data_IF_812881129171
#
_entry.id   IF_812881129171
#
_cell.length_a   1.000
_cell.length_b   1.000
_cell.length_c   1.000
_cell.angle_alpha   90.00
_cell.angle_beta   90.00
_cell.angle_gamma   90.00
#
_symmetry.space_group_name_H-M   'P 1'
#
loop_
_entity.id
_entity.type
_entity.pdbx_description
1 polymer ?
#
# COMPACT_ATOMS: atom_id res chain seq x y z
N UNK A 1 -15.20 26.83 2.90
CA UNK A 1 -14.24 26.86 3.92
C UNK A 1 -14.18 24.68 3.98
N UNK A 2 -12.92 24.27 4.05
CA UNK A 2 -12.67 22.61 4.66
C UNK A 2 -12.91 22.28 5.75
N UNK A 3 -13.83 21.08 5.55
CA UNK A 3 -13.96 20.17 6.59
C UNK A 3 -12.70 19.82 7.16
N UNK A 4 -12.41 19.63 8.86
CA UNK A 4 -11.61 19.13 9.38
C UNK A 4 -11.63 17.76 9.59
N UNK A 5 -9.83 17.45 9.17
CA UNK A 5 -9.87 15.97 8.68
C UNK A 5 -9.91 15.31 9.93
N UNK A 6 -9.33 15.55 11.01
CA UNK A 6 -8.99 15.06 12.59
C UNK A 6 -10.00 15.49 13.53
N UNK A 7 -10.53 14.26 14.52
CA UNK A 7 -11.53 14.84 15.57
C UNK A 7 -10.33 15.73 16.77
N UNK A 8 -11.16 17.01 17.02
CA UNK A 8 -10.46 16.75 18.81
C UNK A 8 -10.99 16.06 19.70
N UNK A 9 -10.14 15.80 21.00
CA UNK A 9 -11.03 15.74 22.25
C UNK A 9 -12.31 15.21 22.66
N UNK A 10 -12.58 16.27 22.74
CA UNK A 10 -14.29 17.04 23.18
C UNK A 10 -15.28 16.63 21.85
N UNK A 11 -14.68 16.87 20.96
CA UNK A 11 -15.75 16.05 19.08
C UNK A 11 -15.67 14.97 19.77
N UNK A 12 -14.64 13.69 20.27
CA UNK A 12 -14.83 12.77 20.28
C UNK A 12 -15.66 12.01 20.94
N UNK A 13 -15.55 12.44 22.42
CA UNK A 13 -16.60 12.33 23.44
C UNK A 13 -17.82 12.58 23.80
N UNK A 14 -18.08 13.80 22.80
CA UNK A 14 -20.04 13.89 21.87
C UNK A 14 -20.19 13.37 21.29
N UNK A 15 -19.36 12.70 19.94
CA UNK A 15 -19.80 11.99 19.11
C UNK A 15 -19.77 9.99 19.41
N UNK A 16 -19.30 10.09 20.48
CA UNK A 16 -19.73 9.23 21.43
C UNK A 16 -20.78 8.59 21.92
N UNK A 17 -21.04 9.85 22.61
CA UNK A 17 -22.21 9.84 23.88
C UNK A 17 -23.49 9.85 22.59
N UNK A 18 -23.32 10.77 21.22
CA UNK A 18 -24.35 10.49 20.32
C UNK A 18 -24.46 8.99 19.94
N UNK A 19 -23.37 8.43 19.85
CA UNK A 19 -23.60 6.99 19.21
C UNK A 19 -24.25 6.07 20.36
N UNK A 20 -24.49 6.33 21.46
CA UNK A 20 -25.00 5.89 22.47
C UNK A 20 -26.48 5.95 22.63
N UNK A 21 -26.81 6.85 22.28
CA UNK A 21 -28.24 7.83 21.99
C UNK A 21 -28.93 6.92 20.59
N UNK A 22 -27.82 6.16 19.89
CA UNK A 22 -28.36 5.29 18.48
C UNK A 22 -28.17 6.28 17.57
N UNK A 23 -27.64 7.24 17.28
CA UNK A 23 -27.11 8.45 16.13
C UNK A 23 -26.14 7.63 15.31
N UNK A 24 -26.43 7.64 13.97
CA UNK A 24 -25.22 7.68 13.28
C UNK A 24 -24.16 8.17 12.39
N UNK A 25 -23.26 7.84 12.16
CA UNK A 25 -21.78 8.46 12.00
C UNK A 25 -22.48 9.88 11.09
N UNK A 26 -23.18 9.42 10.21
CA UNK A 26 -23.61 10.82 9.21
C UNK A 26 -24.75 12.11 9.89
N UNK A 27 -25.19 11.67 11.06
CA UNK A 27 -25.67 12.73 11.45
C UNK A 27 -24.84 13.68 12.19
N UNK A 28 -24.14 12.60 13.01
CA UNK A 28 -23.36 13.14 13.70
C UNK A 28 -21.82 14.27 13.15
N UNK A 29 -21.49 13.48 12.30
CA UNK A 29 -21.03 14.11 11.62
C UNK A 29 -21.23 15.59 10.84
N UNK A 30 -22.15 15.80 10.42
CA UNK A 30 -23.12 16.60 9.82
C UNK A 30 -22.81 18.19 10.85
N UNK A 31 -23.66 16.99 12.14
CA UNK A 31 -23.76 17.98 13.45
C UNK A 31 -22.10 19.01 13.83
N UNK A 32 -21.40 17.70 13.88
CA UNK A 32 -20.02 18.69 14.47
C UNK A 32 -19.33 19.49 13.48
N UNK A 33 -19.61 19.32 12.08
CA UNK A 33 -19.21 20.04 10.97
C UNK A 33 -17.88 19.52 10.60
N UNK A 34 -17.41 17.86 10.89
CA UNK A 34 -16.32 17.05 10.68
C UNK A 34 -16.19 16.39 9.41
N UNK A 35 -15.25 16.16 8.69
CA UNK A 35 -15.36 14.84 7.37
C UNK A 35 -15.90 13.63 8.36
N UNK A 36 -17.08 13.19 7.20
CA UNK A 36 -18.10 11.89 7.47
C UNK A 36 -16.39 10.68 7.99
N UNK A 37 -15.66 10.96 6.69
CA UNK A 37 -14.82 9.98 6.94
C UNK A 37 -14.05 9.78 8.50
N UNK A 38 -13.81 10.74 9.20
CA UNK A 38 -13.09 10.87 10.91
C UNK A 38 -14.22 10.77 11.70
N UNK A 39 -15.45 10.81 11.70
CA UNK A 39 -16.44 9.91 12.42
C UNK A 39 -16.55 8.76 12.56
N UNK A 40 -16.93 8.42 10.50
CA UNK A 40 -16.84 6.86 11.00
C UNK A 40 -15.86 5.74 10.84
N UNK A 41 -14.35 6.09 11.09
CA UNK A 41 -13.23 5.53 11.58
C UNK A 41 -13.81 5.48 13.74
N UNK A 42 -14.26 6.71 14.21
CA UNK A 42 -14.52 6.33 15.25
C UNK A 42 -16.03 5.73 15.57
N UNK A 43 -16.67 5.54 14.77
CA UNK A 43 -17.89 5.10 14.76
C UNK A 43 -17.47 3.33 14.92
N UNK A 44 -16.66 3.06 13.71
CA UNK A 44 -16.44 1.57 13.82
C UNK A 44 -15.55 1.27 15.30
N UNK A 45 -14.55 2.18 15.41
CA UNK A 45 -13.79 1.61 16.90
C UNK A 45 -14.97 1.33 18.36
N UNK A 46 -15.99 2.51 17.82
CA UNK A 46 -17.04 2.51 19.09
C UNK A 46 -17.88 1.46 19.12
N UNK A 47 -18.36 0.78 17.95
CA UNK A 47 -18.57 -0.03 17.42
C UNK A 47 -18.37 -1.99 18.15
N UNK A 48 -16.92 -1.59 18.22
CA UNK A 48 -16.01 -2.79 18.83
C UNK A 48 -15.73 -2.38 20.29
N UNK A 49 -15.47 -1.44 20.45
CA UNK A 49 -14.65 -0.93 21.60
C UNK A 49 -15.82 -0.50 22.87
N UNK A 50 -16.66 -0.15 22.70
CA UNK A 50 -17.86 0.98 23.45
C UNK A 50 -17.24 2.20 23.87
N UNK A 51 -17.20 2.66 24.65
CA UNK A 51 -16.12 3.76 25.10
C UNK A 51 -15.03 3.86 25.31
N UNK A 52 -14.14 2.68 25.32
CA UNK A 52 -12.45 2.49 25.18
C UNK A 52 -12.45 2.99 23.72
N UNK A 53 -12.98 3.61 22.87
CA UNK A 53 -12.74 4.19 21.47
C UNK A 53 -12.03 5.50 21.39
N UNK A 54 -12.53 6.03 22.68
CA UNK A 54 -12.00 7.16 22.96
C UNK A 54 -10.58 7.18 23.51
N UNK A 55 -9.79 5.65 23.90
CA UNK A 55 -8.34 5.76 23.94
C UNK A 55 -7.65 5.28 22.88
N UNK A 56 -6.82 6.34 22.40
CA UNK A 56 -6.07 5.95 20.93
C UNK A 56 -4.61 5.31 21.81
N UNK A 57 -4.76 4.40 21.05
CA UNK A 57 -3.75 2.86 21.12
C UNK A 57 -2.41 3.93 20.56
N UNK A 58 -1.18 3.92 21.26
CA UNK A 58 -0.53 4.64 20.36
C UNK A 58 0.26 3.67 18.91
N UNK A 59 0.20 2.82 19.09
CA UNK A 59 0.70 1.76 18.40
C UNK A 59 0.15 0.83 16.88
N UNK A 60 0.07 0.86 16.08
CA UNK A 60 -0.86 0.12 15.05
C UNK A 60 -0.51 -1.18 15.21
N UNK A 61 -1.87 -1.58 15.27
CA UNK A 61 -2.27 -3.41 15.96
C UNK A 61 -1.58 -4.24 14.57
N UNK A 62 -0.57 -4.74 14.65
CA UNK A 62 -0.68 -5.92 13.34
C UNK A 62 -1.20 -7.27 14.47
N UNK A 63 -1.67 -8.66 13.55
CA UNK A 63 -2.37 -9.24 13.34
C UNK A 63 -1.38 -10.28 12.80
N UNK A 64 -1.41 -11.61 13.52
CA UNK A 64 -0.61 -12.57 13.03
C UNK A 64 -1.89 -13.28 11.78
N UNK A 65 -1.21 -14.02 10.99
CA UNK A 65 -1.20 -14.92 10.10
C UNK A 65 -2.80 -15.64 10.36
N UNK A 66 -2.17 -16.73 11.37
CA UNK A 66 -3.30 -17.62 12.14
C UNK A 66 -4.88 -16.78 12.52
N UNK A 67 -4.55 -15.43 13.43
CA UNK A 67 -6.19 -14.41 13.70
C UNK A 67 -7.01 -14.26 12.94
N UNK A 68 -5.60 -13.73 11.22
CA UNK A 68 -5.79 -13.78 9.85
C UNK A 68 -7.08 -14.31 9.00
N UNK A 69 -6.63 -15.64 9.30
CA UNK A 69 -7.38 -16.74 8.61
C UNK A 69 -8.51 -17.09 9.58
N UNK A 70 -8.38 -17.62 10.82
CA UNK A 70 -9.67 -18.00 11.61
C UNK A 70 -10.85 -17.35 11.41
N UNK A 71 -10.37 -15.28 11.55
CA UNK A 71 -11.46 -14.58 11.04
C UNK A 71 -11.95 -14.96 9.84
N UNK A 72 -11.42 -14.60 8.82
CA UNK A 72 -11.65 -14.66 7.82
C UNK A 72 -12.97 -16.20 6.88
N UNK A 73 -12.34 -17.24 7.80
CA UNK A 73 -13.12 -18.77 7.64
C UNK A 73 -14.76 -18.45 8.30
N UNK A 74 -14.32 -17.58 9.39
CA UNK A 74 -15.77 -17.89 10.43
C UNK A 74 -16.19 -16.77 9.88
N UNK A 75 -16.21 -15.62 9.41
CA UNK A 75 -16.67 -14.34 8.92
C UNK A 75 -17.12 -15.13 7.29
N UNK A 76 -16.88 -16.07 6.74
CA UNK A 76 -17.45 -17.06 5.23
C UNK A 76 -17.63 -17.48 5.89
N UNK A 77 -18.51 -18.55 7.08
CA UNK A 77 -19.60 -19.49 7.84
C UNK A 77 -20.32 -18.28 7.50
N UNK A 78 -20.28 -16.88 7.79
CA UNK A 78 -21.36 -16.05 8.00
C UNK A 78 -21.92 -15.41 9.25
N UNK A 79 -20.64 -15.41 9.88
CA UNK A 79 -20.70 -15.14 11.50
C UNK A 79 -20.57 -13.49 11.28
N UNK A 80 -21.10 -12.47 12.40
CA UNK A 80 -21.32 -11.20 12.41
C UNK A 80 -20.12 -10.57 12.19
N UNK A 81 -19.48 -9.63 11.11
CA UNK A 81 -17.80 -9.02 11.34
C UNK A 81 -17.87 -8.34 12.54
N UNK A 82 -18.99 -7.23 13.44
CA UNK A 82 -19.16 -6.56 14.72
C UNK A 82 -18.11 -7.35 15.71
N UNK A 83 -19.30 -8.84 15.44
CA UNK A 83 -19.11 -9.96 17.35
C UNK A 83 -17.41 -10.34 16.81
N UNK A 84 -17.44 -10.73 15.21
CA UNK A 84 -15.57 -11.22 15.61
C UNK A 84 -14.66 -10.33 15.75
N UNK A 85 -15.30 -9.21 15.42
CA UNK A 85 -13.44 -7.84 15.66
C UNK A 85 -13.75 -7.95 17.18
N UNK A 86 -15.00 -7.77 18.01
CA UNK A 86 -14.56 -7.91 19.39
C UNK A 86 -14.23 -9.17 19.90
N UNK A 87 -14.49 -10.01 19.84
CA UNK A 87 -13.66 -11.16 19.90
C UNK A 87 -12.12 -11.31 19.73
N UNK A 88 -11.90 -11.03 18.61
CA UNK A 88 -10.43 -11.08 18.04
C UNK A 88 -9.49 -9.72 18.62
N UNK A 89 -10.48 -8.67 19.58
CA UNK A 89 -9.90 -7.14 19.95
C UNK A 89 -9.55 -6.77 17.94
N UNK A 90 -10.29 -6.32 17.61
CA UNK A 90 -9.85 -6.26 15.75
C UNK A 90 -9.96 -4.47 16.44
N UNK A 91 -9.39 -3.75 15.30
CA UNK A 91 -9.13 -2.21 15.07
C UNK A 91 -10.63 -1.40 15.06
N UNK A 92 -11.04 -2.44 14.11
CA UNK A 92 -12.45 -1.83 12.74
C UNK A 92 -12.90 -3.47 12.50
N UNK A 93 -14.22 -3.37 12.04
CA UNK A 93 -14.82 -4.54 11.79
C UNK A 93 -14.72 -4.18 10.03
N UNK A 94 -14.04 -3.34 9.61
CA UNK A 94 -13.87 -3.20 8.14
C UNK A 94 -12.45 -3.62 7.56
N UNK A 95 -11.80 -4.55 8.90
CA UNK A 95 -10.45 -5.38 8.72
C UNK A 95 -10.99 -6.46 7.99
N UNK A 96 -11.82 -6.80 8.52
CA UNK A 96 -12.35 -8.32 8.25
C UNK A 96 -13.06 -8.55 6.91
N UNK A 97 -13.57 -7.28 6.70
CA UNK A 97 -14.17 -7.37 4.73
C UNK A 97 -12.69 -7.22 3.88
N UNK A 98 -11.85 -6.57 4.50
CA UNK A 98 -10.74 -6.01 3.66
C UNK A 98 -10.15 -7.55 3.46
N UNK A 99 -10.08 -8.07 4.43
CA UNK A 99 -8.88 -9.71 4.64
C UNK A 99 -9.87 -10.77 3.75
N UNK A 100 -10.98 -10.50 4.04
CA UNK A 100 -12.37 -11.33 2.96
C UNK A 100 -11.98 -11.34 1.62
N UNK A 101 -11.76 -10.11 1.53
CA UNK A 101 -11.79 -9.70 0.07
C UNK A 101 -10.74 -10.26 -0.60
N UNK A 102 -9.41 -9.60 0.07
CA UNK A 102 -7.74 -10.46 0.11
C UNK A 102 -8.36 -11.99 -0.11
N UNK A 103 -8.23 -12.78 0.52
CA UNK A 103 -8.62 -14.17 0.43
C UNK A 103 -9.22 -14.58 -0.99
N UNK A 104 -10.36 -14.48 -1.04
CA UNK A 104 -11.02 -14.74 -2.59
C UNK A 104 -10.24 -14.26 -3.62
N UNK A 105 -9.68 -13.34 -3.86
CA UNK A 105 -8.83 -12.98 -5.02
C UNK A 105 -7.64 -13.74 -5.11
N UNK A 106 -6.74 -13.96 -3.86
CA UNK A 106 -5.67 -14.79 -3.80
C UNK A 106 -5.13 -15.91 -3.01
N UNK A 107 -6.38 -16.10 -2.65
CA UNK A 107 -6.04 -17.04 -1.12
C UNK A 107 -5.32 -16.79 0.02
N UNK A 108 -4.82 -17.90 0.89
CA UNK A 108 -4.29 -17.79 1.70
C UNK A 108 -3.08 -16.94 2.02
N UNK A 109 -2.63 -16.85 1.10
CA UNK A 109 -0.59 -16.11 0.80
C UNK A 109 -1.39 -14.59 0.95
N UNK A 110 -2.67 -14.19 0.32
CA UNK A 110 -2.69 -12.72 0.74
C UNK A 110 -2.79 -11.99 1.85
N UNK A 111 -2.95 -13.28 3.11
CA UNK A 111 -2.90 -12.74 4.62
C UNK A 111 -1.83 -12.79 5.44
N UNK A 112 -0.77 -13.34 4.39
CA UNK A 112 0.41 -13.28 4.88
C UNK A 112 1.19 -12.21 5.38
N UNK A 113 2.25 -11.96 6.29
CA UNK A 113 2.47 -10.42 6.20
C UNK A 113 3.47 -10.23 4.99
N UNK A 114 3.64 -8.91 4.38
CA UNK A 114 4.06 -8.26 3.71
C UNK A 114 5.21 -7.82 3.77
N UNK A 115 6.50 -7.67 3.35
CA UNK A 115 7.53 -6.87 3.71
C UNK A 115 6.93 -5.29 3.27
N UNK A 116 7.24 -4.09 4.30
CA UNK A 116 6.63 -2.56 4.12
C UNK A 116 7.80 -2.19 3.08
N UNK A 117 7.03 -1.76 2.11
CA UNK A 117 8.01 -0.67 0.89
C UNK A 117 7.12 -0.77 -0.19
N UNK A 118 7.69 -0.03 -1.22
CA UNK A 118 7.44 -0.54 -2.72
C UNK A 118 7.95 -1.83 -3.28
N UNK A 119 7.56 -2.79 -3.60
CA UNK A 119 7.98 -3.89 -4.12
C UNK A 119 9.17 -3.52 -4.82
N UNK A 120 10.26 -4.28 -4.70
CA UNK A 120 11.68 -3.75 -5.03
C UNK A 120 11.35 -4.92 -5.81
N UNK A 121 11.54 -3.79 -7.32
CA UNK A 121 11.29 -4.51 -9.00
C UNK A 121 13.06 -5.64 -8.81
N UNK A 122 11.94 -7.33 -8.69
CA UNK A 122 13.04 -7.81 -8.89
C UNK A 122 13.51 -7.57 -10.56
N UNK A 123 15.27 -7.34 -10.42
CA UNK A 123 15.79 -6.89 -11.84
C UNK A 123 15.40 -8.32 -12.39
N UNK A 124 14.46 -8.26 -13.01
CA UNK A 124 14.85 -9.59 -14.30
C UNK A 124 15.52 -9.97 -14.91
N UNK A 125 16.15 -10.94 -14.75
CA UNK A 125 17.26 -11.48 -15.63
C UNK A 125 17.59 -11.06 -16.77
N UNK A 126 15.56 -10.94 -17.71
CA UNK A 126 15.94 -10.17 -18.69
C UNK A 126 16.55 -8.53 -18.56
N UNK A 127 16.77 -7.67 -17.84
CA UNK A 127 16.95 -6.39 -17.78
C UNK A 127 18.38 -6.61 -17.62
N UNK A 128 19.10 -7.50 -16.60
CA UNK A 128 20.29 -7.87 -17.11
C UNK A 128 21.39 -8.28 -18.26
N UNK A 129 20.36 -8.91 -18.98
CA UNK A 129 21.03 -9.65 -20.40
C UNK A 129 20.57 -8.13 -21.29
N UNK A 130 19.65 -7.59 -21.19
CA UNK A 130 19.31 -6.20 -21.93
C UNK A 130 20.54 -5.50 -22.12
N UNK A 131 20.79 -5.18 -21.03
CA UNK A 131 21.64 -4.21 -20.19
C UNK A 131 23.30 -4.27 -20.91
N UNK A 132 23.06 -5.83 -20.83
CA UNK A 132 24.67 -6.48 -21.11
C UNK A 132 24.81 -6.57 -22.97
N UNK A 133 23.66 -6.63 -23.75
CA UNK A 133 23.01 -6.70 -24.71
C UNK A 133 23.48 -4.84 -25.41
N UNK A 134 23.19 -4.54 -24.53
CA UNK A 134 23.61 -2.85 -24.83
C UNK A 134 24.58 -2.30 -24.71
N UNK A 135 25.37 -2.65 -23.20
CA UNK A 135 26.49 -2.07 -23.38
C UNK A 135 27.59 -2.98 -25.16
N UNK A 136 27.15 -4.19 -24.93
CA UNK A 136 27.93 -5.13 -26.40
C UNK A 136 27.79 -4.04 -27.67
N UNK A 137 26.80 -3.31 -27.78
CA UNK A 137 26.15 -3.11 -29.10
C UNK A 137 27.53 -1.89 -29.21
N UNK A 138 27.01 -0.54 -28.04
CA UNK A 138 27.81 0.31 -27.75
C UNK A 138 29.54 0.08 -28.47
N UNK A 139 29.63 -0.65 -27.39
CA UNK A 139 31.17 -1.21 -27.83
C UNK A 139 31.34 -1.75 -28.74
N UNK A 140 30.71 -2.11 -30.03
CA UNK A 140 30.69 -2.71 -31.44
C UNK A 140 30.71 -1.02 -31.93
N UNK A 141 29.51 -0.61 -31.96
CA UNK A 141 29.61 0.63 -32.61
C UNK A 141 30.63 1.68 -32.57
N UNK A 142 31.33 1.86 -30.98
CA UNK A 142 32.08 2.30 -30.96
C UNK A 142 33.57 1.61 -31.75
N UNK A 143 34.21 0.60 -31.76
CA UNK A 143 34.83 -0.18 -32.30
C UNK A 143 35.32 0.18 -33.69
N UNK A 144 33.86 0.10 -34.69
CA UNK A 144 33.67 0.63 -35.92
C UNK A 144 34.12 1.85 -36.22
N UNK A 145 33.13 3.09 -35.57
CA UNK A 145 34.08 3.98 -35.71
C UNK A 145 35.45 4.06 -35.38
N UNK A 146 35.81 3.71 -34.77
CA UNK A 146 37.38 3.75 -34.50
C UNK A 146 38.16 3.33 -35.78
N UNK A 147 37.48 2.05 -36.32
CA UNK A 147 38.03 1.30 -37.55
C UNK A 147 38.20 2.20 -38.94
N UNK A 148 36.76 2.54 -38.42
CA UNK A 148 36.75 3.83 -40.02
C UNK A 148 37.45 5.02 -39.93
N UNK A 149 37.70 5.74 -38.64
CA UNK A 149 38.81 6.65 -38.49
C UNK A 149 40.11 6.31 -39.08
N UNK A 150 40.87 5.40 -38.47
CA UNK A 150 42.38 4.72 -39.22
C UNK A 150 42.12 4.45 -40.13
N UNK A 151 41.31 3.79 -40.98
CA UNK A 151 41.16 3.59 -42.61
C UNK A 151 41.19 4.78 -42.85
N UNK A 152 40.41 6.41 -42.71
CA UNK A 152 40.49 7.01 -43.24
C UNK A 152 42.00 8.31 -43.01
N UNK A 153 42.72 7.59 -42.10
CA UNK A 153 43.83 7.82 -41.79
C UNK A 153 44.67 7.08 -42.59
N UNK A 154 45.20 5.86 -42.71
CA UNK A 154 45.51 5.33 -43.53
C UNK A 154 45.79 6.00 -44.78
N UNK A 155 44.64 5.82 -45.49
CA UNK A 155 44.22 6.73 -47.10
C UNK A 155 44.91 8.27 -47.05
N UNK A 156 44.83 8.97 -45.96
CA UNK A 156 45.58 9.87 -46.20
C UNK A 156 46.71 9.95 -46.22
N UNK A 157 47.61 9.24 -45.12
CA UNK A 157 49.10 9.15 -45.18
C UNK A 157 49.53 8.54 -46.58
N UNK A 158 49.15 7.79 -47.35
CA UNK A 158 49.27 6.95 -48.33
C UNK A 158 49.12 8.18 -49.13
N UNK A 159 48.19 8.84 -49.66
CA UNK A 159 48.33 10.13 -50.44
C UNK A 159 48.83 10.84 -50.19
N UNK A 160 49.45 11.22 -49.02
CA UNK A 160 50.38 12.37 -48.46
C UNK A 160 52.14 11.98 -49.33
N UNK A 161 51.92 10.69 -49.31
CA UNK A 161 53.08 9.92 -49.81
C UNK A 161 53.47 9.73 -51.24
N UNK A 162 51.97 9.61 -51.89
CA UNK A 162 51.84 10.18 -53.39
C UNK A 162 52.58 10.97 -54.08
N UNK A 163 52.18 12.29 -53.21
CA UNK A 163 52.70 13.65 -53.64
C UNK A 163 53.71 14.20 -53.34
N UNK A 164 54.70 13.44 -52.42
CA UNK A 164 56.30 13.72 -52.37
C UNK A 164 56.58 12.99 -53.20
#
# INVERSE_FOLDING_TARGET
>A
MGKQSALTQEQRIYAVACFEEGRGERSVAREICVSRSAVKRLYHRWRVRGRGALVTKPTKQSYSFEIKLAVVTRFLCGEPKVDLAREFDLSSPKLIETWARNYRARGEDALKPRPRGRPRRLASTQDGEESELQQLRREVEYLRAENAYLGKLRALREQQRRTK
#
